data_IF_092609259343
#
_entry.id   IF_092609259343
#
_cell.length_a   1.000
_cell.length_b   1.000
_cell.length_c   1.000
_cell.angle_alpha   90.00
_cell.angle_beta   90.00
_cell.angle_gamma   90.00
#
_symmetry.space_group_name_H-M   'P 1'
#
loop_
_entity.id
_entity.type
_entity.pdbx_description
1 polymer ?
#
# COMPACT_ATOMS: atom_id res chain seq x y z
N UNK A 1 9.36 8.14 0.42
CA UNK A 1 8.16 8.65 2.04
C UNK A 1 6.81 8.88 1.65
N UNK A 2 6.27 9.01 0.35
CA UNK A 2 4.82 9.27 0.20
C UNK A 2 3.89 8.14 0.62
N UNK A 3 4.47 6.86 -0.10
CA UNK A 3 3.81 5.48 0.27
C UNK A 3 3.96 5.35 1.65
N UNK A 4 5.67 5.15 2.45
CA UNK A 4 5.97 4.67 3.26
C UNK A 4 4.65 5.44 4.72
N UNK A 5 4.84 6.84 4.55
CA UNK A 5 3.50 7.57 5.57
C UNK A 5 2.51 7.59 5.33
N UNK A 6 1.88 7.36 3.92
CA UNK A 6 0.43 7.52 3.56
C UNK A 6 -0.11 6.03 3.76
N UNK A 7 0.60 4.71 3.70
CA UNK A 7 0.24 3.35 3.84
C UNK A 7 0.43 3.18 5.74
N UNK A 8 0.80 4.20 6.71
CA UNK A 8 0.63 4.52 8.09
C UNK A 8 -0.87 4.45 8.27
N UNK A 9 -1.09 5.79 7.22
CA UNK A 9 -2.47 6.53 8.16
C UNK A 9 -3.52 5.04 7.60
N UNK A 10 -4.73 5.44 8.73
CA UNK A 10 -5.76 4.72 8.81
C UNK A 10 -6.52 4.78 7.43
N UNK A 11 -6.47 5.97 6.96
CA UNK A 11 -7.15 6.50 5.37
C UNK A 11 -6.30 6.12 4.65
N UNK A 12 -5.27 5.68 4.27
CA UNK A 12 -4.58 4.57 3.37
C UNK A 12 -4.69 5.82 2.23
N UNK A 13 -3.62 5.07 1.32
CA UNK A 13 -3.41 5.63 -0.05
C UNK A 13 -4.27 5.30 -1.38
N UNK A 14 -4.26 6.40 -1.76
CA UNK A 14 -5.00 6.24 -3.29
C UNK A 14 -3.86 5.64 -4.22
N UNK A 15 -4.07 4.45 -4.96
CA UNK A 15 -3.09 3.90 -6.09
C UNK A 15 -3.15 4.73 -7.07
N UNK A 16 -3.90 5.38 -7.36
CA UNK A 16 -4.36 6.42 -8.85
C UNK A 16 -3.91 7.83 -8.18
N UNK A 17 -3.70 8.33 -6.79
CA UNK A 17 -3.13 9.43 -6.92
C UNK A 17 -1.76 9.66 -6.89
N UNK A 18 -1.22 8.14 -6.09
CA UNK A 18 0.14 7.51 -6.18
C UNK A 18 1.06 7.47 -7.66
N UNK A 19 -0.08 7.23 -8.74
CA UNK A 19 0.55 7.37 -10.46
C UNK A 19 0.52 8.90 -10.55
N UNK A 20 -0.37 9.44 -10.52
CA UNK A 20 -0.07 11.33 -10.99
C UNK A 20 0.71 11.63 -9.92
N UNK A 21 1.10 11.38 -8.92
CA UNK A 21 1.97 12.19 -7.96
C UNK A 21 3.74 11.79 -8.32
N UNK A 22 4.33 10.36 -8.67
CA UNK A 22 5.20 9.90 -8.99
C UNK A 22 5.25 9.15 -10.52
N UNK A 23 4.48 9.48 -11.42
CA UNK A 23 3.95 8.59 -12.38
C UNK A 23 4.74 6.80 -12.83
N UNK A 24 4.55 6.44 -11.45
CA UNK A 24 4.73 4.36 -11.63
C UNK A 24 3.30 4.30 -10.90
N UNK A 25 3.05 3.19 -10.86
CA UNK A 25 2.12 2.17 -10.98
C UNK A 25 2.59 1.08 -10.02
N UNK A 26 1.60 1.20 -8.80
CA UNK A 26 1.96 -0.57 -7.97
C UNK A 26 1.27 -1.28 -9.07
N UNK A 27 2.00 -2.70 -8.78
CA UNK A 27 1.76 -3.68 -9.04
C UNK A 27 0.17 -4.11 -8.48
N UNK A 28 -0.47 -4.59 -9.49
CA UNK A 28 -2.15 -4.65 -8.46
C UNK A 28 -1.65 -6.33 -8.92
N UNK A 29 -0.79 -7.22 -9.17
CA UNK A 29 -0.68 -8.63 -8.91
C UNK A 29 -0.12 -8.93 -6.91
N UNK A 30 1.19 -7.90 -6.68
CA UNK A 30 1.61 -7.87 -6.20
C UNK A 30 0.88 -7.29 -4.84
N UNK A 31 -0.27 -6.26 -5.15
CA UNK A 31 -1.33 -5.65 -4.18
C UNK A 31 -1.75 -7.05 -3.52
N UNK A 32 -2.07 -7.98 -4.56
CA UNK A 32 -3.43 -8.96 -4.61
C UNK A 32 -2.11 -9.87 -3.58
N UNK A 33 -0.91 -10.19 -3.77
CA UNK A 33 -0.20 -11.20 -3.07
C UNK A 33 -0.74 -10.98 -1.55
N UNK A 34 -0.41 -9.55 -1.31
CA UNK A 34 0.20 -8.63 0.15
C UNK A 34 -1.72 -8.80 0.78
N UNK A 35 -2.51 -8.75 -0.15
CA UNK A 35 -4.04 -8.78 0.50
C UNK A 35 -3.71 -10.23 0.67
N UNK A 36 -3.48 -10.99 0.44
CA UNK A 36 -3.87 -12.24 0.50
C UNK A 36 -2.88 -13.08 1.93
N UNK A 37 -1.75 -12.64 2.11
CA UNK A 37 -0.99 -12.29 3.23
C UNK A 37 -1.52 -11.75 4.41
N UNK A 38 -2.55 -10.90 4.24
CA UNK A 38 -3.24 -10.14 5.11
C UNK A 38 -2.32 -8.96 5.73
N UNK A 39 -1.25 -8.24 4.72
CA UNK A 39 -0.31 -7.49 5.56
C UNK A 39 -0.87 -5.96 4.62
N UNK A 40 -1.95 -5.72 3.82
CA UNK A 40 -2.32 -4.44 3.14
C UNK A 40 -3.85 -5.13 3.10
N UNK A 41 -4.50 -4.09 2.85
CA UNK A 41 -6.08 -4.06 3.11
C UNK A 41 -6.25 -2.67 1.97
N UNK A 42 -7.82 -2.98 1.36
CA UNK A 42 -8.40 -1.52 0.85
C UNK A 42 -9.58 -1.44 1.87
N UNK A 43 -9.36 -0.04 2.34
CA UNK A 43 -10.69 0.44 3.19
C UNK A 43 -11.77 0.70 1.65
N UNK A 44 -12.84 0.93 2.59
CA UNK A 44 -13.91 1.05 1.67
C UNK A 44 -14.00 2.01 0.53
N UNK A 45 -13.09 3.24 0.74
CA UNK A 45 -12.85 4.12 0.25
C UNK A 45 -11.90 4.00 -1.02
N UNK A 46 -11.90 2.38 -1.24
CA UNK A 46 -10.66 1.93 -2.23
C UNK A 46 -9.27 2.45 -1.91
N UNK A 47 -8.72 2.93 -0.94
CA UNK A 47 -7.61 3.01 -0.46
C UNK A 47 -6.89 1.93 -0.11
N UNK A 48 -5.80 1.88 -0.44
CA UNK A 48 -4.66 0.93 0.21
C UNK A 48 -4.09 1.39 1.51
N UNK A 49 -3.79 0.29 2.51
CA UNK A 49 -3.07 0.79 3.76
C UNK A 49 -2.96 -0.39 4.25
N UNK A 50 -1.67 -0.58 5.08
CA UNK A 50 -1.22 -1.72 5.90
C UNK A 50 -2.16 -1.84 7.10
N UNK A 51 -2.22 -3.70 6.92
CA UNK A 51 -2.89 -3.93 7.98
C UNK A 51 -2.26 -3.91 9.23
N UNK A 52 -3.12 -4.48 10.29
CA UNK A 52 -2.07 -3.99 11.94
C UNK A 52 -1.36 -5.50 11.75
N UNK A 53 -1.40 -6.44 11.02
CA UNK A 53 -0.69 -7.63 11.04
C UNK A 53 0.70 -7.18 10.00
N UNK A 54 0.47 -6.35 9.21
CA UNK A 54 1.61 -5.95 7.85
C UNK A 54 2.42 -4.59 8.67
N UNK A 55 2.00 -4.15 9.67
CA UNK A 55 2.21 -2.84 10.51
C UNK A 55 3.82 -3.32 10.87
N UNK A 56 4.30 -3.83 11.77
CA UNK A 56 5.61 -4.68 12.23
C UNK A 56 6.60 -4.71 11.14
N UNK A 57 6.20 -5.11 9.85
CA UNK A 57 6.93 -4.94 8.43
C UNK A 57 6.75 -4.08 7.49
N UNK A 58 6.17 -3.25 7.97
CA UNK A 58 5.75 -1.75 6.51
C UNK A 58 7.04 -1.82 5.98
N UNK A 59 8.04 -1.54 6.47
CA UNK A 59 9.14 -1.43 5.64
C UNK A 59 9.76 -2.18 4.29
N UNK A 60 9.03 -3.55 4.75
CA UNK A 60 9.27 -4.62 3.52
C UNK A 60 7.86 -4.01 2.43
N UNK A 61 6.76 -4.27 3.34
CA UNK A 61 5.84 -4.12 2.26
C UNK A 61 5.48 -2.55 1.47
N UNK A 62 6.45 -1.55 1.89
CA UNK A 62 6.99 -0.43 1.15
C UNK A 62 7.68 -0.73 0.13
N UNK A 63 9.38 -1.57 0.35
CA UNK A 63 9.80 -1.85 -0.75
C UNK A 63 9.40 -2.26 -2.16
N UNK A 64 8.39 -3.54 -1.51
CA UNK A 64 7.96 -4.66 -2.40
C UNK A 64 7.04 -3.99 -2.96
N UNK A 65 5.73 -3.39 -2.60
CA UNK A 65 5.22 -2.24 -3.22
C UNK A 65 5.64 -0.86 -4.42
N UNK A 66 6.84 -0.74 -4.22
CA UNK A 66 7.47 0.26 -4.95
C UNK A 66 8.45 -0.14 -5.68
N UNK A 67 8.64 -1.73 -5.81
CA UNK A 67 9.78 -2.42 -6.63
C UNK A 67 9.10 -2.37 -8.35
#
# INVERSE_FOLDING_TARGET
>A
EFLLMGLRLREGVDPQRYFLLTGKRLSQSRISELIGDGLVEFTRDNRLRVSSEGFPVLDAVVADLAA
#
